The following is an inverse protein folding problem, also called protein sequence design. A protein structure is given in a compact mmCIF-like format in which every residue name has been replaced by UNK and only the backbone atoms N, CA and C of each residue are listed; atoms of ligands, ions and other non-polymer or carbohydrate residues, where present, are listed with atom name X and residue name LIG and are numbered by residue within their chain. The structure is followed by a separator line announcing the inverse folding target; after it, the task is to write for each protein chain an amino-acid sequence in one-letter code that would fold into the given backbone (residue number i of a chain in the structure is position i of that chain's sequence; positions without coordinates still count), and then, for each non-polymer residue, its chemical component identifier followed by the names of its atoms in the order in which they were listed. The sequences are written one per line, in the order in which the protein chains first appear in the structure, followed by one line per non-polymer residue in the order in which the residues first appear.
data_IF_803436836883
#
_entry.id   IF_803436836883
#
_cell.length_a   1.000
_cell.length_b   1.000
_cell.length_c   1.000
_cell.angle_alpha   90.00
_cell.angle_beta   90.00
_cell.angle_gamma   90.00
#
_symmetry.space_group_name_H-M   'P 1'
#
loop_
_entity.id
_entity.type
_entity.pdbx_description
1 polymer ?
#
# COMPACT_ATOMS: atom_id res chain seq x y z
N UNK A 1 17.11 19.09 -21.80
CA UNK A 1 18.15 19.21 -20.60
C UNK A 1 17.45 18.76 -19.72
N UNK A 2 16.95 20.17 -19.71
CA UNK A 2 16.21 19.41 -18.16
C UNK A 2 14.83 19.04 -18.49
N UNK A 3 14.38 18.84 -19.75
CA UNK A 3 13.29 18.27 -20.25
C UNK A 3 13.44 16.56 -19.94
N UNK A 4 14.38 16.72 -20.12
CA UNK A 4 14.97 14.97 -20.04
C UNK A 4 15.37 14.50 -18.69
N UNK A 5 15.45 15.45 -17.53
CA UNK A 5 15.77 15.39 -16.32
C UNK A 5 14.26 15.11 -15.45
N UNK A 6 13.12 15.91 -16.32
CA UNK A 6 11.85 16.20 -16.08
C UNK A 6 11.31 14.38 -16.43
N UNK A 7 11.28 14.37 -17.27
CA UNK A 7 11.02 13.00 -17.97
C UNK A 7 11.09 11.92 -17.19
N UNK A 8 12.30 11.84 -16.59
CA UNK A 8 13.03 10.77 -15.59
C UNK A 8 12.39 10.57 -14.56
N UNK A 9 11.86 11.81 -13.74
CA UNK A 9 11.54 12.30 -12.37
C UNK A 9 9.87 11.55 -12.66
N UNK A 10 9.26 11.90 -13.95
CA UNK A 10 7.86 11.52 -14.27
C UNK A 10 7.80 9.70 -14.30
N UNK A 11 8.54 9.20 -15.08
CA UNK A 11 8.26 7.87 -14.75
C UNK A 11 8.46 7.50 -13.71
N UNK A 12 9.96 8.35 -12.92
CA UNK A 12 10.25 7.47 -11.43
C UNK A 12 8.83 7.57 -10.74
N UNK A 13 7.88 8.86 -10.64
CA UNK A 13 7.05 8.87 -9.96
C UNK A 13 5.79 7.47 -10.37
N UNK A 14 5.58 7.48 -11.74
CA UNK A 14 4.69 6.54 -12.17
C UNK A 14 4.83 4.91 -11.91
N UNK A 15 6.42 4.86 -11.33
CA UNK A 15 6.53 3.36 -11.11
C UNK A 15 6.46 3.10 -9.42
N UNK A 16 5.62 4.33 -8.56
CA UNK A 16 5.31 4.07 -7.16
C UNK A 16 4.14 3.22 -7.34
N UNK A 17 4.49 1.40 -6.42
CA UNK A 17 3.69 0.72 -6.59
C UNK A 17 3.96 -0.14 -5.48
N UNK A 18 2.58 -0.03 -4.71
CA UNK A 18 2.80 -1.22 -3.36
C UNK A 18 2.00 -2.73 -3.50
N UNK A 19 2.95 -2.90 -2.89
CA UNK A 19 2.53 -5.31 -2.55
C UNK A 19 1.81 -4.77 -1.27
N UNK A 20 0.35 -5.23 -0.98
CA UNK A 20 -0.93 -5.34 -0.20
C UNK A 20 -0.64 -7.02 0.16
N UNK A 21 -0.48 -7.42 1.20
CA UNK A 21 -0.78 -8.66 1.29
C UNK A 21 -1.76 -8.69 2.92
N UNK A 22 -2.86 -9.59 3.18
CA UNK A 22 -3.55 -9.79 3.61
C UNK A 22 -3.49 -10.73 4.59
N UNK A 23 -3.15 -10.40 5.97
CA UNK A 23 -2.93 -12.09 6.68
C UNK A 23 -3.78 -12.08 7.74
N UNK A 24 -4.21 -13.80 7.60
CA UNK A 24 -5.77 -14.39 8.54
C UNK A 24 -4.97 -14.25 9.70
N UNK A 25 -5.45 -13.87 10.46
CA UNK A 25 -5.20 -14.24 12.01
C UNK A 25 -5.55 -15.50 12.42
N UNK A 26 -5.48 -15.66 13.75
CA UNK A 26 -6.12 -16.94 14.54
C UNK A 26 -7.05 -16.45 15.29
N UNK A 27 -7.29 -17.43 16.53
CA UNK A 27 -8.41 -17.12 17.34
C UNK A 27 -8.10 -15.92 18.42
N UNK A 28 -6.37 -15.92 18.91
CA UNK A 28 -5.69 -14.90 19.18
C UNK A 28 -5.35 -13.85 18.58
N UNK A 29 -4.82 -13.69 17.37
CA UNK A 29 -3.79 -13.23 16.80
C UNK A 29 -5.08 -12.48 15.84
N UNK A 30 -5.24 -11.21 16.10
CA UNK A 30 -6.26 -10.66 14.86
C UNK A 30 -5.29 -11.13 13.29
N UNK A 31 -6.49 -10.58 12.39
CA UNK A 31 -6.00 -9.96 10.79
C UNK A 31 -4.98 -9.30 11.09
N UNK A 32 -4.30 -9.12 9.85
CA UNK A 32 -3.32 -8.06 9.44
C UNK A 32 -2.89 -7.75 8.45
N UNK A 33 -2.27 -6.59 8.30
CA UNK A 33 -2.15 -5.79 6.67
C UNK A 33 -0.50 -5.95 6.33
N UNK A 34 -0.09 -5.68 5.64
CA UNK A 34 1.06 -5.61 5.06
C UNK A 34 1.40 -5.06 4.07
N UNK A 35 2.13 -3.72 4.06
CA UNK A 35 2.04 -3.02 2.99
C UNK A 35 3.33 -2.66 2.39
N UNK A 36 3.90 -3.14 1.39
CA UNK A 36 5.51 -3.06 1.09
C UNK A 36 5.54 -1.93 -0.82
N UNK A 37 6.39 -1.83 -0.94
CA UNK A 37 7.27 -0.95 -1.81
C UNK A 37 7.40 -1.90 -2.85
N UNK A 38 8.01 -0.86 -3.94
CA UNK A 38 8.40 -1.13 -5.16
C UNK A 38 10.10 -2.07 -4.76
N UNK A 39 10.48 -1.87 -4.06
CA UNK A 39 11.47 -2.31 -3.75
C UNK A 39 11.35 -3.48 -2.36
N UNK A 40 9.95 -3.46 -1.91
CA UNK A 40 9.30 -4.92 -1.14
C UNK A 40 10.24 -4.70 -0.11
N UNK A 41 10.45 -3.10 0.67
CA UNK A 41 10.95 -2.73 2.09
C UNK A 41 9.47 -2.51 2.66
N UNK A 42 9.19 -3.07 3.58
CA UNK A 42 7.85 -3.13 4.30
C UNK A 42 7.77 -1.41 4.80
N UNK A 43 6.54 -1.26 4.02
CA UNK A 43 6.01 0.31 4.89
C UNK A 43 4.99 0.27 6.07
N UNK A 44 4.63 -0.54 5.98
CA UNK A 44 3.38 -0.52 7.03
C UNK A 44 2.98 -1.86 7.10
N UNK A 45 2.30 -2.32 8.51
CA UNK A 45 1.91 -3.10 9.40
C UNK A 45 0.74 -2.89 10.20
N UNK A 46 -0.54 -3.67 9.74
CA UNK A 46 -1.60 -2.59 11.21
C UNK A 46 -2.62 -4.03 10.86
N UNK A 47 -3.26 -4.16 11.75
CA UNK A 47 -4.56 -4.65 12.06
C UNK A 47 -5.21 -4.43 11.09
N UNK A 48 -6.50 -4.98 10.15
CA UNK A 48 -7.48 -4.94 9.68
C UNK A 48 -8.48 -4.08 9.99
N UNK A 49 -8.47 -4.24 11.03
CA UNK A 49 -9.39 -3.50 11.89
C UNK A 49 -9.05 -1.83 12.19
N UNK A 50 -7.73 -1.48 11.96
CA UNK A 50 -7.55 -0.19 12.20
C UNK A 50 -6.95 0.22 10.95
N UNK A 51 -7.56 0.19 9.90
CA UNK A 51 -7.24 0.12 8.00
C UNK A 51 -6.23 2.30 8.20
N UNK A 52 -7.49 2.80 8.16
CA UNK A 52 -7.46 4.12 8.10
C UNK A 52 -6.54 4.86 9.71
N UNK A 53 -6.48 4.05 10.47
CA UNK A 53 -5.48 5.15 11.43
C UNK A 53 -3.77 4.26 11.25
N UNK A 54 -3.72 3.37 10.71
CA UNK A 54 -2.63 2.23 9.59
C UNK A 54 -1.53 3.17 9.06
N UNK A 55 -2.72 3.54 7.90
CA UNK A 55 -2.44 4.02 6.75
C UNK A 55 -2.18 5.83 7.54
N UNK A 56 -2.80 6.54 8.39
CA UNK A 56 -2.11 7.33 8.07
C UNK A 56 -0.87 7.55 9.08
N UNK A 57 -0.78 6.47 9.71
CA UNK A 57 0.34 6.64 10.96
C UNK A 57 1.87 6.06 10.26
N UNK A 58 1.84 5.59 9.17
CA UNK A 58 2.68 5.53 8.21
C UNK A 58 2.81 6.01 6.60
N UNK A 59 2.51 7.51 7.00
CA UNK A 59 2.61 8.39 5.78
C UNK A 59 1.74 8.03 4.72
N UNK A 60 0.96 7.13 4.60
CA UNK A 60 -0.04 6.73 3.47
C UNK A 60 -1.61 7.29 3.43
N UNK A 61 -1.52 8.27 4.48
CA UNK A 61 -3.09 8.92 4.33
C UNK A 61 -3.45 9.23 2.85
N UNK A 62 -2.28 9.76 2.00
CA UNK A 62 -2.93 10.27 0.75
C UNK A 62 -3.55 9.46 0.03
N UNK A 63 -3.23 7.74 0.43
CA UNK A 63 -4.02 7.14 -0.29
C UNK A 63 -5.60 6.19 0.37
N UNK A 64 -5.64 7.17 1.70
CA UNK A 64 -6.33 6.01 2.39
C UNK A 64 -7.79 5.72 1.80
N UNK A 65 -8.47 6.15 1.08
CA UNK A 65 -9.98 6.12 0.67
C UNK A 65 -9.63 4.59 -0.61
N UNK A 66 -8.86 4.81 -1.48
CA UNK A 66 -8.90 3.52 -1.83
C UNK A 66 -8.08 2.76 -1.55
N UNK A 67 -6.93 2.90 -0.87
CA UNK A 67 -6.31 1.55 -0.09
C UNK A 67 -7.29 0.69 1.24
N UNK A 68 -8.32 1.50 1.59
CA UNK A 68 -9.11 1.11 2.69
C UNK A 68 -10.06 0.15 2.22
N UNK A 69 -10.69 0.45 0.85
CA UNK A 69 -12.12 -0.44 0.13
C UNK A 69 -11.36 -1.17 -0.39
N UNK A 70 -10.26 -1.14 -1.02
CA UNK A 70 -9.30 -2.38 -1.86
C UNK A 70 -9.11 -3.60 -0.24
N UNK A 71 -8.43 -3.15 0.65
CA UNK A 71 -7.96 -4.16 1.55
C UNK A 71 -9.42 -4.29 2.31
N UNK A 72 -10.48 -4.65 2.24
CA UNK A 72 -11.73 -4.85 2.63
C UNK A 72 -12.01 -5.94 1.39
N UNK A 73 -12.00 -5.52 0.36
CA UNK A 73 -12.12 -6.84 -0.43
C UNK A 73 -11.27 -7.96 -0.87
N UNK A 74 -9.60 -7.37 -0.40
CA UNK A 74 -9.17 -8.51 -1.35
C UNK A 74 -8.94 -9.94 0.03
N UNK A 75 -8.80 -11.33 -0.83
CA UNK A 75 -8.45 -12.15 -0.18
C UNK A 75 -7.25 -12.10 0.59
N UNK A 76 -7.59 -13.76 1.17
CA UNK A 76 -6.31 -13.67 2.54
C UNK A 76 -5.36 -14.01 1.88
N UNK A 77 -4.16 -13.92 2.64
CA UNK A 77 -2.98 -14.90 1.87
C UNK A 77 -2.31 -14.75 0.44
N UNK A 78 -2.73 -13.93 -0.25
CA UNK A 78 -2.29 -13.17 -1.46
C UNK A 78 -1.73 -12.09 -1.82
N UNK A 79 -0.78 -11.78 -2.56
CA UNK A 79 -0.10 -10.15 -2.67
C UNK A 79 -0.78 -9.80 -4.08
N UNK A 80 -1.34 -8.73 -3.64
CA UNK A 80 -2.21 -7.95 -4.48
C UNK A 80 -1.02 -6.85 -4.90
N UNK A 81 -0.99 -6.34 -6.27
CA UNK A 81 -0.07 -4.83 -6.58
C UNK A 81 -1.24 -3.98 -6.36
N UNK A 82 -0.28 -2.92 -6.38
CA UNK A 82 -1.66 -1.46 -6.04
C UNK A 82 -0.72 -0.89 -6.85
N UNK A 83 -1.24 0.15 -7.40
CA UNK A 83 -0.39 0.84 -8.05
C UNK A 83 -1.18 2.42 -8.11
N UNK A 84 -0.91 3.20 -7.31
CA UNK A 84 -1.88 4.48 -7.38
C UNK A 84 -1.79 5.36 -8.66
N UNK A 85 -3.04 5.84 -8.64
CA UNK A 85 -3.70 6.44 -9.46
C UNK A 85 -3.36 8.08 -9.47
N UNK A 86 -2.54 8.05 -10.40
CA UNK A 86 -1.53 9.52 -9.71
C UNK A 86 -2.14 10.67 -9.94
N UNK A 87 -2.40 11.71 -9.91
CA UNK A 87 -2.51 12.66 -10.06
C UNK A 87 -1.92 13.20 -10.46
#
# INVERSE_FOLDING_TARGET
MNKKVRLIKEIFLLCIVFYILKIKGTKIIPDFIQIRDEKMTLRAYFRVSQIERGLEKNNLKKYTEELAELIKELPFGKIYKYIPKNE
#
